data_IF_834261350284
#
_entry.id   IF_834261350284
#
_cell.length_a   1.000
_cell.length_b   1.000
_cell.length_c   1.000
_cell.angle_alpha   90.00
_cell.angle_beta   90.00
_cell.angle_gamma   90.00
#
_symmetry.space_group_name_H-M   'P 1'
#
loop_
_entity.id
_entity.type
_entity.pdbx_description
1 polymer ?
#
# COMPACT_ATOMS: atom_id res chain seq x y z
N UNK A 1 8.62 -6.83 -12.70
CA UNK A 1 9.96 -7.98 -12.40
C UNK A 1 9.67 -9.55 -13.00
N UNK A 2 10.08 -10.21 -14.00
CA UNK A 2 9.88 -11.26 -14.31
C UNK A 2 9.51 -12.61 -13.23
N UNK A 3 8.26 -12.93 -13.26
CA UNK A 3 7.59 -14.13 -12.64
C UNK A 3 7.53 -13.72 -11.31
N UNK A 4 7.35 -12.55 -10.42
CA UNK A 4 6.55 -11.37 -9.79
C UNK A 4 4.87 -11.31 -9.67
N UNK A 5 4.35 -11.96 -9.12
CA UNK A 5 2.21 -11.67 -8.61
C UNK A 5 2.23 -10.63 -7.71
N UNK A 6 1.33 -9.77 -7.68
CA UNK A 6 1.09 -9.13 -6.64
C UNK A 6 -0.24 -8.49 -6.62
N UNK A 7 -0.67 -8.70 -4.97
CA UNK A 7 -2.35 -8.55 -5.52
C UNK A 7 -2.13 -7.19 -3.95
N UNK A 8 -3.11 -6.23 -4.08
CA UNK A 8 -3.15 -5.48 -3.26
C UNK A 8 -4.96 -5.14 -3.03
N UNK A 9 -4.89 -5.36 -1.90
CA UNK A 9 -6.72 -5.15 -1.12
C UNK A 9 -7.01 -3.82 -0.43
N UNK A 10 -7.46 -2.80 -0.92
CA UNK A 10 -8.11 -1.20 -0.23
C UNK A 10 -9.19 -1.74 -0.01
N UNK A 11 -10.09 -1.25 1.54
CA UNK A 11 -10.80 -1.72 1.95
C UNK A 11 -11.02 -0.21 2.80
N UNK A 12 -12.04 0.08 2.48
CA UNK A 12 -12.33 1.61 3.07
C UNK A 12 -13.77 1.08 3.99
N UNK A 13 -13.85 1.41 5.20
CA UNK A 13 -15.01 1.47 6.43
C UNK A 13 -15.29 3.02 6.66
N UNK A 14 -16.92 3.38 6.47
CA UNK A 14 -17.03 4.21 7.12
C UNK A 14 -16.65 4.66 8.61
N UNK A 15 -16.05 5.84 9.40
CA UNK A 15 -16.92 6.04 10.78
C UNK A 15 -17.44 7.23 11.12
N UNK A 16 -17.28 7.53 12.30
CA UNK A 16 -18.04 8.85 12.65
C UNK A 16 -16.77 9.79 12.25
N UNK A 17 -17.03 10.97 11.64
CA UNK A 17 -16.20 12.36 10.92
C UNK A 17 -15.34 11.37 10.08
N UNK A 18 -15.27 10.43 9.78
CA UNK A 18 -13.85 10.07 8.08
C UNK A 18 -14.32 8.61 8.28
N UNK A 19 -13.19 8.34 7.89
CA UNK A 19 -13.13 6.49 7.00
C UNK A 19 -12.02 6.23 7.73
N UNK A 20 -12.27 4.79 8.13
CA UNK A 20 -10.89 3.80 8.34
C UNK A 20 -9.82 3.34 6.50
N UNK A 21 -9.15 4.09 6.46
CA UNK A 21 -8.62 3.03 5.00
C UNK A 21 -7.41 2.06 5.55
N UNK A 22 -7.71 0.92 4.81
CA UNK A 22 -6.88 -0.36 4.78
C UNK A 22 -6.23 -0.42 3.78
N UNK A 23 -5.00 -1.17 3.17
CA UNK A 23 -3.96 -1.65 2.71
C UNK A 23 -3.46 -2.91 2.98
N UNK A 24 -4.13 -3.97 2.53
CA UNK A 24 -3.41 -5.23 2.67
C UNK A 24 -2.73 -5.33 1.07
N UNK A 25 -1.57 -5.57 0.81
CA UNK A 25 -0.22 -6.14 -0.29
C UNK A 25 0.21 -7.50 0.27
N UNK A 26 -0.05 -8.46 -1.17
CA UNK A 26 0.68 -9.67 -0.63
C UNK A 26 1.66 -9.81 -2.45
N UNK A 27 2.50 -10.15 -2.02
CA UNK A 27 3.55 -10.71 -3.26
C UNK A 27 4.16 -11.99 -3.25
N UNK A 28 3.59 -12.67 -4.06
CA UNK A 28 4.38 -14.18 -4.63
C UNK A 28 5.92 -14.21 -5.97
N UNK A 29 6.21 -15.02 -5.64
CA UNK A 29 7.27 -15.34 -6.59
C UNK A 29 8.52 -15.84 -6.15
N UNK A 30 9.50 -16.47 -6.94
CA UNK A 30 10.97 -16.65 -6.83
C UNK A 30 11.98 -15.50 -6.29
N UNK A 31 11.46 -14.56 -6.51
CA UNK A 31 12.47 -13.50 -6.51
C UNK A 31 12.04 -12.51 -4.86
N UNK A 32 10.86 -12.99 -4.70
CA UNK A 32 10.53 -12.30 -3.28
C UNK A 32 10.92 -13.36 -2.44
N UNK A 33 12.17 -13.58 -1.91
CA UNK A 33 12.43 -14.73 -0.89
C UNK A 33 14.00 -13.31 -0.23
N UNK A 34 14.56 -13.98 0.84
CA UNK A 34 15.82 -13.34 1.41
C UNK A 34 16.15 -11.94 1.81
N UNK A 35 17.28 -11.18 1.08
CA UNK A 35 17.21 -10.37 1.52
C UNK A 35 16.54 -9.43 0.54
N UNK A 36 15.96 -9.44 -0.90
CA UNK A 36 15.43 -9.12 -1.91
C UNK A 36 14.13 -8.50 -1.68
N UNK A 37 13.38 -9.93 -0.75
CA UNK A 37 12.18 -9.76 -0.40
C UNK A 37 11.76 -8.57 0.44
N UNK A 38 12.63 -8.83 1.58
CA UNK A 38 12.51 -7.73 2.40
C UNK A 38 13.05 -6.08 2.18
N UNK A 39 13.54 -6.01 1.46
CA UNK A 39 14.07 -4.62 0.00
C UNK A 39 12.76 -4.46 -0.69
N UNK A 40 12.37 -5.25 -1.32
CA UNK A 40 10.54 -5.19 -1.81
C UNK A 40 9.49 -4.22 -0.71
N UNK A 41 9.52 -5.31 0.24
CA UNK A 41 8.56 -4.89 1.30
C UNK A 41 8.55 -3.73 1.98
N UNK A 42 9.56 -3.51 2.46
CA UNK A 42 10.63 -2.11 2.81
C UNK A 42 10.22 -0.61 2.10
N UNK A 43 10.25 -0.94 0.40
CA UNK A 43 10.40 -0.15 -0.25
C UNK A 43 8.58 0.19 -0.67
N UNK A 44 7.74 -0.79 -0.63
CA UNK A 44 6.43 -0.57 -1.18
C UNK A 44 5.74 -0.26 -0.12
N UNK A 45 5.90 -0.34 1.35
CA UNK A 45 5.36 0.37 2.48
C UNK A 45 5.69 1.12 2.48
N UNK A 46 6.83 1.90 2.18
CA UNK A 46 7.35 3.59 1.98
C UNK A 46 6.28 4.33 1.07
N UNK A 47 6.20 3.57 -0.33
CA UNK A 47 5.17 3.86 -1.00
C UNK A 47 3.96 4.16 -1.01
N UNK A 48 3.49 3.05 -0.70
CA UNK A 48 2.14 3.38 0.25
C UNK A 48 2.11 4.42 1.31
N UNK A 49 2.51 4.50 1.94
CA UNK A 49 2.21 5.46 2.77
C UNK A 49 2.90 6.99 2.15
N UNK A 50 3.84 7.04 1.43
CA UNK A 50 3.81 8.63 0.58
C UNK A 50 2.37 8.36 -0.23
N UNK A 51 1.95 7.73 -0.60
CA UNK A 51 0.44 7.68 -1.95
C UNK A 51 -0.53 7.93 -0.75
N UNK A 52 -1.03 7.59 0.34
CA UNK A 52 -2.03 7.79 1.30
C UNK A 52 -1.64 9.14 1.68
N UNK A 53 -0.59 9.44 2.12
CA UNK A 53 -0.33 10.97 2.51
C UNK A 53 -0.72 12.09 1.60
N UNK A 54 -0.22 11.73 -0.02
CA UNK A 54 -0.76 12.60 -1.32
C UNK A 54 -2.12 12.16 -1.07
N UNK A 55 -2.77 11.20 -0.87
CA UNK A 55 -4.27 11.21 -1.20
C UNK A 55 -5.31 11.94 0.21
N UNK A 56 -4.62 11.49 1.30
CA UNK A 56 -5.56 13.00 1.91
C UNK A 56 -4.94 14.45 1.99
N UNK A 57 -3.53 14.90 1.50
CA UNK A 57 -3.56 16.04 1.38
C UNK A 57 -4.50 16.99 0.34
N UNK A 58 -4.52 16.28 -0.92
CA UNK A 58 -6.05 15.67 -2.04
C UNK A 58 -7.02 16.44 -1.68
N UNK A 59 -7.80 14.96 -0.48
CA UNK A 59 -9.05 15.38 0.11
C UNK A 59 -9.09 16.80 0.81
N UNK A 60 -8.51 16.61 1.80
CA UNK A 60 -8.32 18.20 2.23
C UNK A 60 -8.26 19.17 1.99
N UNK A 61 -7.40 19.46 0.56
CA UNK A 61 -7.79 20.79 -0.18
C UNK A 61 -8.96 20.75 -1.10
N UNK A 62 -9.85 20.17 -0.91
CA UNK A 62 -11.10 20.51 -1.99
C UNK A 62 -11.98 20.65 -0.33
N UNK A 63 -12.11 20.86 0.41
CA UNK A 63 -13.06 21.16 1.74
C UNK A 63 -12.63 22.58 2.13
#
# INVERSE_FOLDING_TARGET
MAGVKVEFAFTLTARDGGSDFHIAGDFEGAMIKGALGKAVEKDAGRQLEDSVGKLEALATAGV
#
